data_IF_890641323940
#
_entry.id   IF_890641323940
#
_cell.length_a   1.000
_cell.length_b   1.000
_cell.length_c   1.000
_cell.angle_alpha   90.00
_cell.angle_beta   90.00
_cell.angle_gamma   90.00
#
_symmetry.space_group_name_H-M   'P 1'
#
loop_
_entity.id
_entity.type
_entity.pdbx_description
1 polymer ?
#
# COMPACT_ATOMS: atom_id res chain seq x y z
N UNK A 1 -22.12 36.21 -1.36
CA UNK A 1 -22.52 36.37 -0.11
C UNK A 1 -22.08 34.95 0.50
N UNK A 2 -20.83 34.29 1.05
CA UNK A 2 -21.07 32.96 1.29
C UNK A 2 -21.23 33.14 2.80
N UNK A 3 -22.13 32.00 3.33
CA UNK A 3 -22.70 31.89 4.40
C UNK A 3 -21.17 30.74 4.98
N UNK A 4 -21.16 30.93 5.98
CA UNK A 4 -20.09 30.61 7.28
C UNK A 4 -20.84 29.55 7.56
N UNK A 5 -20.21 28.00 7.57
CA UNK A 5 -20.40 26.98 7.85
C UNK A 5 -21.00 27.39 9.35
N UNK A 6 -22.64 27.24 10.03
CA UNK A 6 -22.99 27.29 11.41
C UNK A 6 -21.99 26.84 12.50
N UNK A 7 -22.04 27.43 13.64
CA UNK A 7 -21.57 26.07 14.57
C UNK A 7 -22.46 25.33 15.22
N UNK A 8 -23.45 24.59 14.78
CA UNK A 8 -24.10 23.68 14.54
C UNK A 8 -23.59 22.30 14.02
N UNK A 9 -22.89 22.74 12.84
CA UNK A 9 -21.86 21.42 12.19
C UNK A 9 -21.04 21.53 13.29
N UNK A 10 -20.70 21.84 14.26
CA UNK A 10 -19.16 21.44 14.38
C UNK A 10 -19.21 20.74 15.91
N UNK A 11 -20.85 21.42 16.69
CA UNK A 11 -21.31 20.73 18.05
C UNK A 11 -21.41 19.20 17.48
N UNK A 12 -21.82 19.01 16.02
CA UNK A 12 -22.10 17.39 15.96
C UNK A 12 -20.71 16.46 15.96
N UNK A 13 -19.73 16.92 14.99
CA UNK A 13 -18.31 16.77 14.73
C UNK A 13 -17.70 16.13 15.88
N UNK A 14 -18.29 17.11 17.22
CA UNK A 14 -17.52 16.58 18.81
C UNK A 14 -18.40 15.51 19.31
N UNK A 15 -20.01 15.65 19.24
CA UNK A 15 -20.35 14.63 19.97
C UNK A 15 -20.27 13.43 19.15
N UNK A 16 -19.88 13.21 17.81
CA UNK A 16 -19.67 12.47 16.82
C UNK A 16 -18.19 11.80 16.81
N UNK A 17 -17.27 12.66 17.61
CA UNK A 17 -16.01 11.89 17.59
C UNK A 17 -15.42 10.34 17.62
N UNK A 18 -15.94 10.34 19.02
CA UNK A 18 -15.94 8.85 19.49
C UNK A 18 -16.31 7.77 18.16
N UNK A 19 -17.34 7.89 17.40
CA UNK A 19 -18.08 6.69 16.26
C UNK A 19 -17.09 7.30 15.36
N UNK A 20 -16.75 8.50 14.83
CA UNK A 20 -15.38 8.90 13.89
C UNK A 20 -14.16 7.64 14.42
N UNK A 21 -13.84 7.89 15.07
CA UNK A 21 -12.53 7.19 15.64
C UNK A 21 -12.82 5.64 15.84
N UNK A 22 -14.35 4.83 15.76
CA UNK A 22 -14.38 3.92 16.13
C UNK A 22 -14.80 3.32 14.33
N UNK A 23 -15.49 3.92 13.80
CA UNK A 23 -16.01 3.33 12.82
C UNK A 23 -15.78 4.06 11.30
N UNK A 24 -14.99 2.61 10.56
CA UNK A 24 -14.39 3.17 9.60
C UNK A 24 -15.33 3.84 8.35
N UNK A 25 -16.61 3.99 8.12
CA UNK A 25 -17.44 3.68 7.52
C UNK A 25 -17.40 5.42 7.63
N UNK A 26 -18.25 5.83 8.84
CA UNK A 26 -18.43 7.09 9.16
C UNK A 26 -16.94 8.05 9.18
N UNK A 27 -15.72 7.79 9.33
CA UNK A 27 -14.35 8.54 8.89
C UNK A 27 -14.33 8.89 7.51
N UNK A 28 -15.41 7.72 6.67
CA UNK A 28 -14.49 7.67 5.10
C UNK A 28 -16.00 8.81 4.40
N UNK A 29 -16.83 9.12 5.48
CA UNK A 29 -18.22 10.05 5.25
C UNK A 29 -17.91 11.22 5.43
N UNK A 30 -16.89 11.66 6.48
CA UNK A 30 -16.61 12.49 7.47
C UNK A 30 -16.14 13.30 6.19
N UNK A 31 -14.35 12.42 5.88
CA UNK A 31 -13.89 13.10 4.79
C UNK A 31 -13.90 13.42 3.75
N UNK A 32 -15.39 12.72 3.06
CA UNK A 32 -15.62 12.97 2.08
C UNK A 32 -16.56 14.55 1.87
N UNK A 33 -17.07 14.37 3.13
CA UNK A 33 -17.89 15.96 3.27
C UNK A 33 -16.39 17.12 3.46
N UNK A 34 -15.70 17.05 4.22
CA UNK A 34 -14.67 17.71 4.24
C UNK A 34 -13.60 18.01 2.52
N UNK A 35 -14.07 17.23 1.92
CA UNK A 35 -13.71 17.83 0.64
C UNK A 35 -14.46 17.80 -0.12
N UNK A 36 -15.73 17.92 -0.24
CA UNK A 36 -16.32 18.55 -1.27
C UNK A 36 -16.82 20.07 -0.30
N UNK A 37 -15.84 20.60 0.75
CA UNK A 37 -16.15 22.29 1.39
C UNK A 37 -15.05 22.61 0.71
N UNK A 38 -13.78 22.01 0.25
CA UNK A 38 -12.11 22.59 0.10
C UNK A 38 -11.46 22.24 1.29
N UNK A 39 -11.85 21.64 2.20
CA UNK A 39 -11.17 21.50 3.47
C UNK A 39 -10.20 19.67 3.63
N UNK A 40 -9.07 19.94 4.03
CA UNK A 40 -8.04 18.71 4.51
C UNK A 40 -8.19 18.29 5.74
N UNK A 41 -8.61 17.69 6.14
CA UNK A 41 -8.63 17.42 8.15
C UNK A 41 -7.44 17.20 8.26
N UNK A 42 -6.78 16.58 7.86
CA UNK A 42 -5.63 16.29 8.10
C UNK A 42 -4.14 16.98 7.56
N UNK A 43 -4.36 18.24 7.30
CA UNK A 43 -3.23 19.58 6.68
C UNK A 43 -2.55 19.49 7.94
N UNK A 44 -3.26 19.64 9.16
CA UNK A 44 -2.44 20.57 10.48
C UNK A 44 -2.61 19.50 11.67
N UNK A 45 -1.95 19.10 12.50
CA UNK A 45 -1.70 18.62 13.77
C UNK A 45 -2.20 20.28 15.06
N UNK A 46 -1.89 21.48 13.89
CA UNK A 46 -2.34 22.35 15.05
C UNK A 46 -3.92 23.10 14.38
N UNK A 47 -4.56 22.33 13.10
CA UNK A 47 -5.52 22.64 12.87
C UNK A 47 -6.43 22.15 13.55
N UNK A 48 -7.68 23.33 13.52
CA UNK A 48 -8.80 22.78 14.36
C UNK A 48 -9.35 21.02 14.36
N UNK A 49 -9.54 20.50 13.44
CA UNK A 49 -9.91 19.45 13.52
C UNK A 49 -9.09 18.54 13.97
N UNK A 50 -7.79 18.59 14.22
CA UNK A 50 -6.91 17.78 15.03
C UNK A 50 -6.99 17.46 16.39
N UNK A 51 -7.59 18.82 16.74
CA UNK A 51 -7.59 19.25 18.58
C UNK A 51 -8.84 18.83 18.34
N UNK A 52 -9.69 18.99 18.23
CA UNK A 52 -11.37 18.59 17.82
C UNK A 52 -11.83 17.81 17.99
N UNK A 53 -11.28 16.63 16.94
CA UNK A 53 -11.59 15.39 16.36
C UNK A 53 -10.22 14.29 16.84
N UNK A 54 -9.45 14.54 17.51
CA UNK A 54 -8.10 13.57 17.42
C UNK A 54 -7.68 12.69 15.68
N UNK A 55 -8.31 13.38 15.02
CA UNK A 55 -8.18 12.08 13.61
C UNK A 55 -6.92 12.67 12.75
N UNK A 56 -6.24 13.67 13.20
CA UNK A 56 -4.76 13.29 12.84
C UNK A 56 -3.79 12.43 13.80
N UNK A 57 -3.93 12.38 14.89
CA UNK A 57 -3.50 11.10 15.71
C UNK A 57 -3.61 10.09 15.47
N UNK A 58 -4.58 9.62 14.55
CA UNK A 58 -4.64 8.03 14.36
C UNK A 58 -3.95 8.13 13.44
N UNK A 59 -4.06 8.75 12.28
CA UNK A 59 -3.60 8.99 10.89
C UNK A 59 -2.11 9.07 10.90
N UNK A 60 -1.28 9.71 11.97
CA UNK A 60 -0.19 9.26 12.00
C UNK A 60 0.64 8.19 12.76
N UNK A 61 -0.43 7.68 13.94
CA UNK A 61 0.11 6.37 14.25
C UNK A 61 -0.24 4.99 13.04
N UNK A 62 -1.29 5.12 12.27
CA UNK A 62 -1.08 4.19 11.49
C UNK A 62 0.06 4.56 10.45
N UNK A 63 0.40 5.77 10.41
CA UNK A 63 1.84 5.47 9.45
C UNK A 63 3.01 5.82 9.89
N UNK A 64 3.52 5.97 11.38
CA UNK A 64 4.76 5.12 11.70
C UNK A 64 3.70 3.03 11.56
N UNK A 65 2.75 2.82 11.76
CA UNK A 65 2.94 1.53 12.10
C UNK A 65 3.13 1.16 10.49
N UNK A 66 2.72 1.56 9.20
CA UNK A 66 3.05 1.16 7.86
C UNK A 66 4.46 1.49 7.65
N UNK A 67 4.85 2.35 7.96
CA UNK A 67 6.57 2.80 8.08
C UNK A 67 7.14 1.28 8.72
N UNK A 68 6.90 0.30 9.84
CA UNK A 68 6.99 -0.26 10.55
C UNK A 68 7.00 -1.26 9.87
N UNK A 69 5.67 -2.03 9.55
CA UNK A 69 5.64 -3.16 8.55
C UNK A 69 6.57 -3.06 7.33
N UNK A 70 6.35 -1.99 6.47
CA UNK A 70 7.66 -1.95 4.97
C UNK A 70 9.12 -2.34 5.70
N UNK A 71 9.49 -1.79 6.44
CA UNK A 71 10.93 -1.90 7.12
C UNK A 71 10.73 -3.38 7.27
N UNK A 72 10.07 -3.77 8.03
CA UNK A 72 9.99 -5.41 8.50
C UNK A 72 10.39 -6.48 7.23
N UNK A 73 9.29 -6.08 6.47
CA UNK A 73 9.48 -7.01 5.55
C UNK A 73 9.86 -6.75 4.34
N UNK A 74 10.63 -5.52 4.45
CA UNK A 74 12.06 -5.19 3.67
C UNK A 74 12.65 -6.34 2.39
N UNK A 75 13.40 -7.18 3.72
CA UNK A 75 14.21 -8.25 3.40
C UNK A 75 13.69 -8.97 2.30
N UNK A 76 11.76 -9.19 2.27
CA UNK A 76 11.02 -10.26 1.92
C UNK A 76 10.71 -10.29 0.01
N UNK A 77 10.44 -8.70 0.51
CA UNK A 77 9.77 -8.36 -0.59
C UNK A 77 10.44 -6.92 -1.59
N UNK A 78 11.69 -6.33 -1.13
CA UNK A 78 12.49 -5.85 -2.02
C UNK A 78 11.94 -4.08 -1.08
N UNK A 79 10.91 -3.80 -0.69
CA UNK A 79 10.12 -2.29 -0.15
C UNK A 79 9.05 -2.40 -1.81
N UNK A 80 8.38 -3.10 -2.01
CA UNK A 80 7.14 -3.39 -2.41
C UNK A 80 6.13 -4.39 -2.19
N UNK A 81 5.03 -4.10 -1.85
CA UNK A 81 4.16 -4.60 -0.84
C UNK A 81 2.57 -4.87 -1.50
N UNK A 82 1.80 -5.84 -1.93
CA UNK A 82 0.71 -5.60 -1.92
C UNK A 82 -0.24 -4.31 -1.29
N UNK A 83 -1.19 -3.57 -1.74
CA UNK A 83 -2.15 -2.63 -0.25
C UNK A 83 -2.55 -4.02 0.29
N UNK A 84 -3.45 -4.76 0.04
CA UNK A 84 -4.35 -6.00 0.56
C UNK A 84 -3.55 -6.44 1.85
N UNK A 85 -2.42 -6.91 1.56
CA UNK A 85 -1.12 -7.46 2.24
C UNK A 85 -1.13 -6.42 3.39
N UNK A 86 -0.72 -5.29 3.03
CA UNK A 86 -0.28 -4.68 4.38
C UNK A 86 -1.24 -3.87 5.16
N UNK A 87 -2.75 -4.07 4.44
CA UNK A 87 -3.80 -3.57 5.59
C UNK A 87 -4.17 -4.97 6.11
N UNK A 88 -3.34 -6.32 5.92
CA UNK A 88 -4.17 -7.72 6.98
C UNK A 88 -3.00 -7.19 8.07
N UNK A 89 -1.53 -7.10 7.25
CA UNK A 89 -0.43 -7.00 8.10
C UNK A 89 -0.55 -5.89 9.21
N UNK A 90 -1.13 -4.90 9.29
CA UNK A 90 -1.80 -3.58 9.95
C UNK A 90 -2.48 -4.43 10.64
N UNK A 91 -3.78 -4.50 10.34
CA UNK A 91 -5.16 -5.12 11.52
C UNK A 91 -4.49 -6.13 11.88
N UNK A 92 -3.33 -7.38 11.97
CA UNK A 92 -2.56 -7.73 12.90
C UNK A 92 -2.05 -7.12 13.93
N UNK A 93 -1.43 -6.39 13.92
CA UNK A 93 -0.60 -5.90 14.42
C UNK A 93 -1.25 -4.78 15.68
N UNK A 94 -2.88 -4.27 15.03
CA UNK A 94 -3.78 -3.66 15.73
C UNK A 94 -4.84 -5.02 16.75
N UNK A 95 -4.42 -6.01 16.43
CA UNK A 95 -5.13 -6.99 17.20
C UNK A 95 -5.48 -6.57 18.55
N UNK A 96 -6.12 -6.25 18.70
CA UNK A 96 -7.25 -6.01 19.94
C UNK A 96 -6.93 -4.23 20.54
N UNK A 97 -7.07 -3.41 19.40
CA UNK A 97 -7.04 -2.17 18.97
C UNK A 97 -9.18 -1.77 19.16
N UNK A 98 -9.55 -1.11 19.71
CA UNK A 98 -11.06 -0.73 19.46
C UNK A 98 -11.32 0.49 18.27
N UNK A 99 -9.79 0.33 17.40
CA UNK A 99 -10.40 1.42 15.96
C UNK A 99 -9.94 0.58 15.28
N UNK A 100 -10.71 0.10 14.41
CA UNK A 100 -10.85 -0.58 13.68
C UNK A 100 -10.16 -0.01 12.49
N UNK A 101 -9.35 -0.68 11.25
CA UNK A 101 -9.11 0.02 10.34
C UNK A 101 -9.17 -0.46 8.67
N UNK A 102 -9.48 0.62 7.72
CA UNK A 102 -9.84 0.39 6.47
C UNK A 102 -8.86 0.50 5.55
N UNK A 103 -9.44 -0.12 4.31
CA UNK A 103 -7.69 -0.50 3.05
C UNK A 103 -7.97 2.00 2.88
N UNK A 104 -9.05 2.57 3.25
CA UNK A 104 -9.44 4.25 2.62
C UNK A 104 -8.18 4.66 3.93
N UNK A 105 -8.72 4.00 5.02
CA UNK A 105 -7.38 4.38 6.36
C UNK A 105 -5.97 4.64 5.68
N UNK A 106 -5.64 3.28 5.32
CA UNK A 106 -3.93 3.03 5.09
C UNK A 106 -3.98 3.65 3.68
N UNK A 107 -4.85 4.30 2.90
CA UNK A 107 -4.46 5.19 1.87
C UNK A 107 -4.29 6.58 1.88
N UNK A 108 -4.69 6.75 3.08
CA UNK A 108 -4.57 8.04 3.77
C UNK A 108 -3.63 8.26 4.28
N UNK A 109 -2.96 7.31 5.49
CA UNK A 109 -1.98 7.17 5.92
C UNK A 109 -0.66 7.70 5.31
N UNK A 110 -0.75 6.51 4.24
CA UNK A 110 0.30 6.62 3.09
C UNK A 110 0.57 7.94 2.41
N UNK A 111 -0.41 8.63 1.81
CA UNK A 111 -0.54 9.65 1.11
C UNK A 111 0.29 10.76 2.43
N UNK A 112 -0.28 10.95 3.38
CA UNK A 112 0.65 11.80 4.39
C UNK A 112 2.07 11.74 4.43
N UNK A 113 2.73 10.17 4.09
CA UNK A 113 3.78 9.79 4.64
C UNK A 113 4.93 10.31 3.07
N UNK A 114 3.96 11.08 2.28
CA UNK A 114 4.36 11.81 1.17
C UNK A 114 5.46 12.74 1.69
N UNK A 115 5.24 13.12 2.86
CA UNK A 115 5.82 14.28 3.45
C UNK A 115 7.26 14.35 3.49
N UNK A 116 7.47 13.14 3.73
CA UNK A 116 9.12 12.56 4.65
C UNK A 116 9.60 12.56 3.09
N UNK A 117 9.44 12.57 1.70
CA UNK A 117 10.16 12.55 0.86
C UNK A 117 9.44 11.39 -0.16
N UNK A 118 10.11 11.04 -1.10
CA UNK A 118 9.61 9.65 -2.49
C UNK A 118 9.79 8.59 -1.81
N UNK A 119 9.85 8.20 -0.90
CA UNK A 119 9.99 6.77 -0.04
C UNK A 119 8.68 5.99 0.09
N UNK A 120 7.73 6.85 0.07
CA UNK A 120 6.34 5.93 0.50
C UNK A 120 5.40 6.22 -0.79
N UNK A 121 4.99 5.75 -1.69
CA UNK A 121 3.78 5.93 -2.93
C UNK A 121 3.12 4.85 -3.28
N UNK A 122 1.79 4.85 -3.21
CA UNK A 122 0.85 3.81 -4.00
C UNK A 122 0.80 3.90 -5.80
N UNK A 123 1.03 2.56 -6.06
CA UNK A 123 1.32 2.37 -7.43
C UNK A 123 0.14 1.73 -7.80
N UNK A 124 -0.58 1.56 -9.04
CA UNK A 124 -1.15 0.54 -9.71
C UNK A 124 -0.51 0.40 -10.99
N UNK A 125 -0.83 -0.74 -10.14
CA UNK A 125 -0.06 -2.52 -11.57
C UNK A 125 -0.93 -3.39 -12.22
N UNK A 126 -1.53 -3.31 -13.52
CA UNK A 126 -2.48 -4.08 -13.50
C UNK A 126 -3.86 -4.29 -12.63
N UNK A 127 -4.17 -4.93 -12.09
CA UNK A 127 -5.58 -4.82 -11.06
C UNK A 127 -5.02 -4.81 -9.68
N UNK A 128 -4.21 -4.59 -8.99
CA UNK A 128 -3.13 -4.51 -7.28
C UNK A 128 -2.99 -3.13 -7.72
N UNK A 129 -2.87 -2.48 -6.40
CA UNK A 129 -2.62 -1.58 -5.63
C UNK A 129 -1.06 -2.26 -4.99
N UNK A 130 -0.15 -1.28 -5.17
CA UNK A 130 1.36 -1.55 -4.72
C UNK A 130 1.52 -0.53 -3.82
N UNK A 131 2.11 -0.87 -2.63
CA UNK A 131 3.18 0.50 -1.49
C UNK A 131 4.42 -0.13 -1.98
N UNK A 132 4.84 1.00 -2.74
CA UNK A 132 6.58 1.34 -2.25
C UNK A 132 7.51 2.28 -1.42
N UNK A 133 7.82 1.58 -0.64
CA UNK A 133 8.45 1.69 0.63
C UNK A 133 9.80 2.28 0.14
N UNK A 134 10.58 2.14 -0.81
CA UNK A 134 12.19 2.75 -1.31
C UNK A 134 11.89 3.46 -2.55
N UNK A 135 13.39 4.14 -2.61
CA UNK A 135 13.57 5.52 -3.97
C UNK A 135 13.69 4.31 -4.71
N UNK A 136 13.20 3.75 -5.64
CA UNK A 136 13.64 2.90 -6.93
C UNK A 136 12.70 2.91 -7.95
N UNK A 137 13.02 3.77 -9.14
CA UNK A 137 12.12 3.58 -10.35
C UNK A 137 11.35 2.49 -10.46
N UNK A 138 10.12 1.81 -11.17
CA UNK A 138 9.39 1.29 -12.14
C UNK A 138 9.15 1.56 -13.40
N UNK A 139 9.73 0.86 -14.26
CA UNK A 139 9.71 1.64 -15.76
C UNK A 139 8.37 0.70 -16.24
N UNK A 140 7.96 1.22 -17.83
CA UNK A 140 7.03 0.48 -18.37
C UNK A 140 7.05 -1.18 -18.16
N UNK A 141 8.20 -1.85 -18.49
CA UNK A 141 8.67 -3.04 -18.65
C UNK A 141 8.64 -3.76 -17.63
N UNK A 142 8.74 -2.81 -15.99
CA UNK A 142 9.33 -3.74 -15.07
C UNK A 142 7.66 -3.85 -14.16
N UNK A 143 6.58 -2.73 -14.70
CA UNK A 143 5.37 -3.12 -14.62
C UNK A 143 4.47 -4.03 -15.57
N UNK A 144 4.80 -4.28 -16.75
CA UNK A 144 4.27 -5.60 -17.55
C UNK A 144 4.75 -6.60 -16.59
N UNK A 145 5.62 -6.80 -16.10
CA UNK A 145 6.60 -8.48 -15.91
C UNK A 145 5.69 -8.43 -14.28
N UNK A 146 5.47 -7.53 -13.68
CA UNK A 146 4.73 -7.53 -12.07
C UNK A 146 3.11 -7.92 -12.50
N UNK A 147 2.67 -7.10 -13.41
CA UNK A 147 1.02 -7.18 -14.10
C UNK A 147 1.03 -9.10 -14.52
N UNK A 148 1.96 -9.46 -15.48
CA UNK A 148 1.88 -10.86 -15.66
C UNK A 148 1.80 -11.97 -14.63
N UNK A 149 2.85 -11.65 -13.44
CA UNK A 149 3.05 -12.15 -12.55
C UNK A 149 1.83 -12.45 -11.83
N UNK A 150 0.52 -11.35 -11.83
CA UNK A 150 -0.37 -11.62 -10.36
C UNK A 150 -1.08 -12.66 -11.07
N UNK A 151 -1.11 -13.48 -12.51
CA UNK A 151 -1.71 -14.78 -12.38
C UNK A 151 -1.47 -15.69 -11.47
N UNK A 152 0.13 -15.93 -11.52
CA UNK A 152 0.48 -17.40 -10.85
C UNK A 152 1.57 -16.96 -9.58
N UNK A 153 2.28 -15.43 -9.42
CA UNK A 153 3.59 -15.45 -8.90
C UNK A 153 4.58 -15.25 -9.23
N UNK A 154 4.80 -15.99 -10.32
CA UNK A 154 6.29 -15.68 -11.11
C UNK A 154 6.16 -15.36 -12.48
N UNK A 155 6.96 -15.44 -13.22
CA UNK A 155 7.30 -15.50 -14.65
C UNK A 155 8.58 -16.13 -15.50
N UNK A 156 8.71 -16.39 -16.43
CA UNK A 156 9.53 -16.83 -16.89
C UNK A 156 9.75 -16.35 -18.42
N UNK A 157 11.32 -16.04 -18.56
CA UNK A 157 11.68 -15.88 -20.03
C UNK A 157 10.63 -16.31 -21.41
N UNK A 158 10.63 -17.59 -21.26
CA UNK A 158 9.83 -17.75 -22.11
C UNK A 158 8.43 -17.06 -21.95
N UNK A 159 7.39 -16.90 -20.83
CA UNK A 159 6.26 -16.31 -21.36
C UNK A 159 6.34 -14.66 -21.35
N UNK A 160 7.42 -14.39 -21.17
CA UNK A 160 7.65 -12.83 -21.33
C UNK A 160 8.02 -12.75 -23.10
N UNK A 161 8.54 -13.61 -23.67
CA UNK A 161 8.58 -13.55 -25.20
C UNK A 161 7.36 -13.94 -25.73
N UNK A 162 6.38 -15.01 -25.19
CA UNK A 162 5.23 -15.64 -26.18
C UNK A 162 4.19 -14.48 -25.98
N UNK A 163 4.01 -13.81 -24.57
CA UNK A 163 2.71 -12.99 -23.72
C UNK A 163 2.89 -11.38 -24.56
N UNK A 164 4.24 -11.19 -24.40
CA UNK A 164 4.93 -9.71 -24.82
C UNK A 164 5.43 -9.79 -25.81
N UNK A 165 5.65 -10.40 -26.58
CA UNK A 165 6.51 -10.35 -28.00
C UNK A 165 7.88 -9.97 -27.58
N UNK A 166 8.04 -9.69 -26.65
CA UNK A 166 9.89 -9.16 -25.97
C UNK A 166 10.41 -10.04 -27.07
N UNK A 167 12.16 -9.63 -27.47
CA UNK A 167 13.23 -10.50 -27.05
C UNK A 167 13.89 -11.07 -25.79
N UNK A 168 14.66 -12.05 -26.30
CA UNK A 168 15.25 -12.89 -24.38
C UNK A 168 16.00 -11.79 -23.60
N UNK A 169 16.86 -10.81 -24.92
CA UNK A 169 18.26 -9.90 -23.91
C UNK A 169 16.78 -8.69 -23.39
N UNK A 170 16.03 -8.04 -23.52
CA UNK A 170 14.79 -7.34 -22.76
C UNK A 170 14.35 -7.94 -21.56
N UNK A 171 14.07 -9.32 -21.93
CA UNK A 171 13.41 -9.79 -20.77
C UNK A 171 14.16 -10.17 -20.04
N UNK A 172 15.41 -10.37 -20.05
CA UNK A 172 16.51 -10.87 -19.16
C UNK A 172 17.19 -9.65 -18.38
N UNK A 173 17.28 -8.45 -19.31
CA UNK A 173 17.79 -7.32 -18.63
C UNK A 173 16.93 -6.75 -17.42
N UNK A 174 15.51 -6.51 -18.15
CA UNK A 174 14.29 -6.64 -16.84
C UNK A 174 13.88 -6.84 -15.99
N UNK A 175 14.29 -8.40 -15.77
CA UNK A 175 14.27 -9.11 -14.85
C UNK A 175 15.66 -9.10 -14.16
N UNK A 176 16.60 -9.17 -14.46
CA UNK A 176 17.53 -8.79 -13.66
C UNK A 176 17.43 -6.90 -12.64
N UNK A 177 17.45 -6.73 -13.29
CA UNK A 177 16.98 -5.06 -12.63
C UNK A 177 16.24 -5.57 -11.29
N UNK A 178 15.06 -6.04 -11.30
CA UNK A 178 13.87 -6.42 -10.70
C UNK A 178 15.53 -7.58 -9.38
N UNK A 179 15.37 -8.55 -9.87
CA UNK A 179 16.26 -9.20 -9.12
C UNK A 179 17.52 -8.53 -8.05
N UNK A 180 18.10 -7.30 -8.98
CA UNK A 180 19.13 -6.76 -8.13
C UNK A 180 18.15 -5.37 -7.28
N UNK A 181 17.16 -5.30 -7.43
CA UNK A 181 16.53 -4.27 -6.55
C UNK A 181 15.52 -4.86 -5.22
N UNK A 182 15.36 -6.24 -5.45
CA UNK A 182 14.91 -7.22 -4.56
C UNK A 182 13.68 -7.23 -4.63
N UNK A 183 13.12 -7.06 -5.81
CA UNK A 183 11.86 -6.87 -5.55
C UNK A 183 11.24 -8.47 -6.72
N UNK A 184 12.44 -9.36 -7.25
CA UNK A 184 12.12 -10.87 -7.49
C UNK A 184 13.14 -11.46 -6.49
N UNK A 185 12.84 -13.16 -6.71
CA UNK A 185 13.53 -13.83 -6.13
C UNK A 185 13.88 -15.22 -7.67
N UNK A 186 15.29 -15.91 -7.59
CA UNK A 186 15.04 -16.87 -8.60
C UNK A 186 14.43 -18.31 -7.80
N UNK A 187 14.32 -18.78 -8.93
CA UNK A 187 13.51 -20.55 -8.47
C UNK A 187 14.50 -21.16 -9.52
N UNK A 188 15.35 -22.15 -9.47
CA UNK A 188 15.45 -23.04 -10.39
C UNK A 188 15.48 -24.19 -10.10
N UNK A 189 14.29 -24.64 -8.87
CA UNK A 189 14.30 -26.06 -8.37
C UNK A 189 13.13 -26.76 -8.84
N UNK A 190 12.13 -26.33 -9.88
CA UNK A 190 11.12 -26.68 -10.40
C UNK A 190 11.54 -27.87 -11.09
N UNK A 191 10.56 -28.99 -11.40
CA UNK A 191 10.85 -30.09 -12.27
C UNK A 191 11.00 -30.51 -13.52
N UNK A 192 10.79 -29.28 -14.29
CA UNK A 192 10.87 -28.64 -15.85
C UNK A 192 12.12 -27.83 -16.30
N UNK A 193 13.07 -28.04 -14.91
CA UNK A 193 14.21 -27.40 -15.22
C UNK A 193 14.30 -26.29 -15.32
N UNK A 194 12.98 -25.56 -15.72
CA UNK A 194 12.56 -24.07 -15.83
C UNK A 194 12.81 -22.94 -14.75
N UNK A 195 14.09 -21.69 -14.69
CA UNK A 195 13.80 -20.94 -14.54
C UNK A 195 12.85 -20.07 -14.24
N UNK A 196 12.51 -19.61 -12.80
CA UNK A 196 11.42 -18.84 -12.50
C UNK A 196 11.67 -17.80 -11.80
N UNK A 197 11.21 -16.57 -11.49
CA UNK A 197 11.62 -14.93 -11.48
C UNK A 197 10.33 -15.30 -10.03
N UNK A 198 9.94 -15.08 -9.14
CA UNK A 198 9.16 -14.89 -7.88
C UNK A 198 8.99 -13.83 -7.81
N UNK A 199 7.80 -12.67 -7.55
CA UNK A 199 7.20 -11.96 -6.91
C UNK A 199 6.19 -11.81 -5.95
N UNK A 200 7.37 -11.67 -4.56
CA UNK A 200 6.80 -11.61 -3.36
C UNK A 200 5.46 -10.56 -3.29
N UNK A 201 5.83 -9.45 -3.79
CA UNK A 201 4.92 -7.97 -3.72
C UNK A 201 3.38 -8.78 -4.79
N UNK A 202 3.15 -9.55 -5.50
CA UNK A 202 2.17 -10.07 -6.03
C UNK A 202 1.46 -11.68 -5.61
N UNK A 203 2.16 -12.04 -4.80
CA UNK A 203 2.38 -13.11 -4.21
C UNK A 203 1.62 -12.34 -2.70
N UNK A 204 0.97 -13.84 -1.84
CA UNK A 204 0.72 -13.56 -0.62
C UNK A 204 1.97 -14.63 0.36
N UNK A 205 2.63 -13.27 1.17
CA UNK A 205 3.72 -13.98 1.90
C UNK A 205 3.38 -14.91 3.16
N UNK A 206 1.96 -15.31 3.09
CA UNK A 206 1.37 -16.40 4.37
C UNK A 206 1.50 -17.70 3.41
N UNK A 207 1.60 -17.71 2.22
CA UNK A 207 1.77 -19.27 1.13
C UNK A 207 3.31 -19.37 0.90
N UNK A 208 3.90 -18.57 1.24
CA UNK A 208 5.77 -18.97 1.09
C UNK A 208 6.27 -19.65 2.47
N UNK A 209 5.30 -19.80 3.41
CA UNK A 209 5.75 -20.86 4.64
C UNK A 209 4.97 -21.80 4.88
N UNK A 210 4.31 -22.42 3.95
CA UNK A 210 3.75 -23.77 3.83
C UNK A 210 4.03 -24.68 3.30
N UNK A 211 5.27 -25.20 3.21
CA UNK A 211 5.54 -26.60 2.48
C UNK A 211 6.82 -27.10 2.94
N UNK A 212 7.34 -26.67 4.43
CA UNK A 212 8.46 -27.69 5.12
C UNK A 212 7.37 -28.38 6.05
N UNK A 213 6.81 -29.57 6.28
CA UNK A 213 6.72 -30.74 7.32
C UNK A 213 6.52 -32.01 5.82
#
# INVERSE_FOLDING_TARGET
>A
MRRRPGIGGLQTAANARNDIRKNPAFRSQFHEMCAKVGVDPLASNKGFWAELLGIGDFYYEIGVQIVEICLATRAQNGGLINLQELCSLLRQKRKGSREAVSEDDCLRAISKLKVLGSGFEVISVGKKKLVRSVPTELNKDHNEIIELAQGQGFVTVDELERRLSWTSGRAIDALETLLKEGFAMIDDGHSDGRRRYWFPCVSSISSLGGNDT
#
